data_IF_552171734611
#
_entry.id   IF_552171734611
#
_cell.length_a   1.000
_cell.length_b   1.000
_cell.length_c   1.000
_cell.angle_alpha   90.00
_cell.angle_beta   90.00
_cell.angle_gamma   90.00
#
_symmetry.space_group_name_H-M   'P 1'
#
loop_
_entity.id
_entity.type
_entity.pdbx_description
1 polymer ?
#
# COMPACT_ATOMS: atom_id res chain seq x y z
N UNK A 1 24.33 17.93 19.29
CA UNK A 1 23.64 16.93 18.22
C UNK A 1 23.01 15.71 19.15
N UNK A 2 24.45 15.03 20.04
CA UNK A 2 23.51 13.60 20.56
C UNK A 2 22.43 13.35 21.34
N UNK A 3 22.33 14.68 22.32
CA UNK A 3 21.23 14.76 23.61
C UNK A 3 19.69 14.98 22.67
N UNK A 4 19.87 15.19 21.17
CA UNK A 4 18.71 15.65 20.35
C UNK A 4 18.15 14.11 19.84
N UNK A 5 19.47 13.56 19.46
CA UNK A 5 18.64 11.68 18.99
C UNK A 5 18.56 10.76 19.72
N UNK A 6 18.99 10.91 21.59
CA UNK A 6 18.57 10.29 22.59
C UNK A 6 17.00 10.72 22.92
N UNK A 7 16.68 11.96 23.26
CA UNK A 7 15.30 12.53 23.34
C UNK A 7 14.30 11.79 22.53
N UNK A 8 14.72 11.95 20.79
CA UNK A 8 13.74 11.48 20.12
C UNK A 8 13.87 9.65 19.98
N UNK A 9 14.79 8.70 20.07
CA UNK A 9 14.68 7.94 20.81
C UNK A 9 14.08 7.50 21.83
N UNK A 10 14.15 8.04 22.53
CA UNK A 10 13.54 7.66 23.98
C UNK A 10 11.95 8.11 23.69
N UNK A 11 11.52 9.06 22.46
CA UNK A 11 10.31 9.48 22.92
C UNK A 11 9.74 8.63 21.28
N UNK A 12 10.42 7.87 20.72
CA UNK A 12 9.68 7.24 19.70
C UNK A 12 9.49 5.22 20.11
N UNK A 13 11.05 5.44 21.08
CA UNK A 13 10.04 3.98 22.09
C UNK A 13 9.24 3.66 23.50
N UNK A 14 8.82 5.23 23.41
CA UNK A 14 7.73 5.32 24.23
C UNK A 14 6.33 4.78 23.64
N UNK A 15 6.30 5.08 22.02
CA UNK A 15 5.01 5.45 21.76
C UNK A 15 5.46 4.23 20.50
N UNK A 16 5.65 3.02 20.68
CA UNK A 16 6.18 1.92 20.25
C UNK A 16 4.53 1.48 19.12
N UNK A 17 3.68 1.81 19.70
CA UNK A 17 2.19 1.33 18.84
C UNK A 17 2.24 2.46 17.60
N UNK A 18 2.63 3.58 17.52
CA UNK A 18 2.63 4.44 16.45
C UNK A 18 3.67 4.92 15.27
N UNK A 19 4.44 3.80 15.57
CA UNK A 19 5.74 3.33 14.34
C UNK A 19 5.78 1.98 13.72
N UNK A 20 5.12 1.65 12.50
CA UNK A 20 5.93 0.37 12.12
C UNK A 20 7.51 0.59 11.58
N UNK A 21 8.47 -0.38 11.88
CA UNK A 21 9.91 0.08 11.03
C UNK A 21 10.45 -1.27 10.54
N UNK A 22 10.75 -0.83 9.31
CA UNK A 22 11.10 -1.29 8.53
C UNK A 22 12.68 -1.38 8.32
N UNK A 23 13.77 -2.21 7.90
CA UNK A 23 14.83 -2.20 7.21
C UNK A 23 14.89 -1.69 6.23
N UNK A 24 14.29 -1.97 5.13
CA UNK A 24 14.51 -1.23 3.84
C UNK A 24 13.46 -0.34 3.70
N UNK A 25 14.01 0.91 2.71
CA UNK A 25 12.94 2.02 2.14
C UNK A 25 11.74 1.67 1.25
N UNK A 26 11.96 0.75 0.73
CA UNK A 26 10.97 0.28 -0.73
C UNK A 26 9.98 0.16 0.01
N UNK A 27 10.22 -0.89 1.17
CA UNK A 27 9.26 -2.18 1.90
C UNK A 27 8.61 -0.78 2.80
N UNK A 28 9.17 0.21 3.29
CA UNK A 28 8.46 1.10 3.86
C UNK A 28 7.31 1.91 3.05
N UNK A 29 7.68 2.38 2.15
CA UNK A 29 7.11 3.15 1.02
C UNK A 29 5.73 2.24 0.56
N UNK A 30 5.68 1.22 0.11
CA UNK A 30 5.52 0.06 -0.02
C UNK A 30 4.17 0.01 1.12
N UNK A 31 4.40 -0.44 2.80
CA UNK A 31 3.57 -0.38 3.39
C UNK A 31 2.68 0.81 3.77
N UNK A 32 3.54 1.97 3.77
CA UNK A 32 3.20 3.37 3.78
C UNK A 32 1.61 3.54 2.65
N UNK A 33 1.79 3.42 1.36
CA UNK A 33 1.11 3.24 0.24
C UNK A 33 -0.18 2.22 0.63
N UNK A 34 -0.22 1.18 1.14
CA UNK A 34 -1.20 0.44 1.82
C UNK A 34 -1.69 1.16 2.96
N UNK A 35 -1.12 1.59 3.91
CA UNK A 35 -1.80 1.97 4.83
C UNK A 35 -2.31 3.22 4.61
N UNK A 36 -1.80 4.22 3.65
CA UNK A 36 -2.91 5.23 3.28
C UNK A 36 -3.85 4.68 2.58
N UNK A 37 -4.03 3.44 1.71
CA UNK A 37 -5.19 3.41 1.26
C UNK A 37 -6.43 2.69 1.75
N UNK A 38 -5.59 1.63 3.00
CA UNK A 38 -7.12 1.32 3.77
C UNK A 38 -7.69 2.08 4.75
N UNK A 39 -6.77 3.32 5.29
CA UNK A 39 -7.34 4.86 5.94
C UNK A 39 -7.80 5.98 5.35
N UNK A 40 -8.27 5.47 3.84
CA UNK A 40 -8.49 6.20 3.34
C UNK A 40 -9.70 7.05 3.67
N UNK A 41 -10.42 6.07 4.20
CA UNK A 41 -12.38 6.52 4.34
C UNK A 41 -12.22 7.52 5.82
N UNK A 42 -10.65 7.09 6.72
CA UNK A 42 -10.85 7.64 8.28
C UNK A 42 -9.92 8.98 8.00
N UNK A 43 -9.69 9.39 6.96
CA UNK A 43 -8.54 10.85 6.13
C UNK A 43 -7.25 10.56 7.03
N UNK A 44 -6.69 9.27 7.35
CA UNK A 44 -5.82 9.43 8.47
C UNK A 44 -4.51 9.26 7.30
N UNK A 45 -3.62 10.28 7.44
CA UNK A 45 -2.45 10.04 6.43
C UNK A 45 -1.08 9.61 7.35
N UNK A 46 -0.56 8.82 6.25
CA UNK A 46 0.57 7.88 6.96
C UNK A 46 1.49 8.51 5.64
N UNK A 47 3.08 8.74 6.39
CA UNK A 47 4.33 9.10 5.73
C UNK A 47 5.58 8.24 6.29
N UNK A 48 6.61 8.09 5.21
CA UNK A 48 7.83 7.51 5.45
C UNK A 48 8.87 8.33 6.31
N UNK A 49 9.22 7.95 7.40
CA UNK A 49 10.36 8.86 7.91
C UNK A 49 11.89 8.03 8.19
N UNK A 50 12.48 8.64 8.66
CA UNK A 50 14.29 8.36 8.78
C UNK A 50 13.74 7.47 10.23
N UNK A 51 14.39 6.78 10.63
CA UNK A 51 14.43 5.91 12.09
C UNK A 51 15.82 6.74 12.52
N UNK A 52 15.83 6.64 13.76
CA UNK A 52 17.55 7.21 14.56
C UNK A 52 18.76 5.70 14.48
N UNK A 53 17.81 4.45 13.82
CA UNK A 53 18.80 3.17 13.90
C UNK A 53 19.49 3.53 12.34
N UNK A 54 19.21 4.06 11.39
CA UNK A 54 19.68 4.00 10.03
C UNK A 54 18.43 2.76 9.48
N UNK A 55 17.40 3.36 9.70
CA UNK A 55 16.17 2.62 9.52
C UNK A 55 15.30 3.17 9.03
N UNK A 56 13.66 2.60 8.22
CA UNK A 56 12.59 3.14 7.61
C UNK A 56 11.79 3.45 8.28
N UNK A 57 10.43 4.18 9.17
CA UNK A 57 9.46 4.00 9.59
C UNK A 57 8.03 4.69 8.95
N UNK A 58 7.65 3.55 8.92
CA UNK A 58 5.94 4.38 8.49
C UNK A 58 4.73 4.75 10.02
N UNK A 59 4.47 6.31 9.70
CA UNK A 59 3.49 6.58 10.94
C UNK A 59 2.63 7.68 10.84
N UNK A 60 1.69 8.26 11.21
CA UNK A 60 0.66 9.06 11.02
C UNK A 60 1.64 10.44 10.13
N UNK A 61 0.94 11.08 9.52
CA UNK A 61 1.70 12.56 9.02
C UNK A 61 1.60 13.23 10.44
N UNK A 62 0.38 13.40 11.12
CA UNK A 62 0.57 14.20 12.44
C UNK A 62 1.41 14.54 13.22
N UNK A 63 1.61 12.79 13.92
CA UNK A 63 2.59 12.44 14.37
C UNK A 63 4.00 13.22 13.90
N UNK A 64 4.63 12.60 12.60
CA UNK A 64 5.32 13.44 12.29
C UNK A 64 5.82 15.21 11.63
N UNK A 65 4.31 15.87 11.73
CA UNK A 65 4.64 17.26 11.75
C UNK A 65 4.63 17.27 13.14
N UNK A 66 4.19 17.22 14.21
CA UNK A 66 3.89 17.23 15.80
C UNK A 66 6.01 17.31 16.08
N UNK A 67 6.48 15.94 15.40
CA UNK A 67 8.14 15.87 16.02
C UNK A 67 8.78 16.29 15.08
N UNK A 68 8.60 16.94 13.95
CA UNK A 68 9.40 17.63 12.79
C UNK A 68 9.92 16.19 12.32
N UNK A 69 9.60 15.32 12.22
CA UNK A 69 10.56 14.36 11.74
C UNK A 69 10.82 14.69 9.68
N UNK A 70 11.83 14.49 9.51
CA UNK A 70 12.00 14.28 7.81
C UNK A 70 11.44 13.41 7.09
N UNK A 71 10.05 13.56 6.59
CA UNK A 71 9.27 13.47 5.89
C UNK A 71 10.25 12.72 3.91
N UNK A 72 10.02 11.34 3.53
CA UNK A 72 10.47 11.15 2.45
C UNK A 72 8.47 11.24 1.23
N UNK A 73 9.55 11.40 0.32
CA UNK A 73 8.41 11.74 -0.78
C UNK A 73 7.90 9.96 -1.37
N UNK A 74 6.48 10.24 -1.20
CA UNK A 74 6.20 9.18 -1.95
C UNK A 74 5.72 8.73 -3.00
N UNK A 75 5.41 7.80 -3.94
CA UNK A 75 5.20 7.93 -5.07
C UNK A 75 3.78 7.69 -4.49
N UNK A 76 2.82 8.28 -6.33
CA UNK A 76 1.53 8.23 -6.07
C UNK A 76 0.60 6.70 -6.05
N UNK A 77 1.15 6.25 -6.81
CA UNK A 77 1.00 4.66 -7.76
C UNK A 77 2.16 3.69 -8.18
N UNK A 78 1.40 2.47 -8.41
CA UNK A 78 2.19 1.88 -8.75
C UNK A 78 2.57 1.96 -10.60
N UNK A 79 1.68 2.77 -11.09
CA UNK A 79 1.73 2.67 -12.90
C UNK A 79 3.14 2.45 -13.66
N UNK A 80 4.20 2.89 -12.69
CA UNK A 80 5.67 2.80 -13.40
C UNK A 80 6.16 1.88 -12.75
N UNK A 81 6.17 0.83 -11.74
CA UNK A 81 6.62 -0.34 -11.69
C UNK A 81 7.34 -1.50 -12.33
N UNK A 82 8.69 -0.97 -12.37
CA UNK A 82 9.70 -2.04 -13.24
C UNK A 82 9.53 -3.88 -13.24
N UNK A 83 10.09 -4.84 -14.21
CA UNK A 83 10.03 -5.76 -13.73
C UNK A 83 10.78 -6.36 -12.80
N UNK A 84 12.25 -5.29 -12.97
CA UNK A 84 12.91 -5.65 -11.41
C UNK A 84 12.58 -5.53 -10.49
N UNK A 85 11.75 -4.03 -10.44
CA UNK A 85 10.66 -3.92 -8.97
C UNK A 85 10.01 -4.99 -8.46
N UNK A 86 9.14 -5.20 -9.56
CA UNK A 86 8.26 -6.48 -8.96
C UNK A 86 8.98 -7.77 -8.62
N UNK A 87 10.08 -8.12 -9.42
CA UNK A 87 11.21 -9.27 -9.24
C UNK A 87 11.69 -8.95 -7.47
N UNK A 88 12.37 -7.99 -7.23
CA UNK A 88 12.76 -7.52 -6.01
C UNK A 88 10.78 -7.93 -5.05
N UNK A 89 10.13 -7.41 -5.16
CA UNK A 89 9.12 -7.71 -4.15
C UNK A 89 8.57 -8.90 -4.21
N UNK A 90 8.53 -9.94 -5.41
CA UNK A 90 8.19 -11.18 -5.03
C UNK A 90 9.49 -12.51 -4.59
N UNK A 91 10.44 -11.62 -4.54
CA UNK A 91 11.58 -12.07 -4.06
C UNK A 91 12.01 -11.71 -2.30
N UNK A 92 11.42 -10.62 -2.01
CA UNK A 92 10.96 -10.31 -0.50
C UNK A 92 10.76 -12.18 0.49
N UNK A 93 12.16 -12.40 1.45
CA UNK A 93 11.50 -13.54 1.89
C UNK A 93 10.46 -13.34 3.20
N UNK A 94 10.02 -11.82 3.24
CA UNK A 94 9.08 -11.69 4.29
C UNK A 94 8.20 -10.65 4.17
N UNK A 95 7.03 -10.99 2.97
CA UNK A 95 6.43 -10.30 2.12
C UNK A 95 5.42 -9.25 2.65
N UNK A 96 5.42 -8.00 2.34
CA UNK A 96 3.88 -7.37 2.86
C UNK A 96 2.70 -8.11 2.59
N UNK A 97 1.69 -8.50 3.80
CA UNK A 97 0.96 -9.20 3.32
C UNK A 97 -0.19 -8.70 2.32
N UNK A 98 -0.17 -7.59 1.97
CA UNK A 98 -1.00 -7.51 0.59
C UNK A 98 -0.07 -7.77 -0.82
N UNK A 99 0.75 -7.90 -1.03
CA UNK A 99 1.69 -8.15 -2.12
C UNK A 99 1.99 -9.52 -1.90
N UNK A 100 1.80 -10.27 -0.72
CA UNK A 100 1.79 -11.71 -0.99
C UNK A 100 0.50 -12.37 -1.46
N UNK A 101 -0.59 -11.55 -0.59
CA UNK A 101 -2.19 -11.86 -1.39
C UNK A 101 -2.54 -11.82 -3.02
N UNK A 102 -1.80 -10.76 -3.33
CA UNK A 102 -1.27 -10.13 -4.76
C UNK A 102 -0.88 -11.07 -5.75
N UNK A 103 0.30 -11.49 -5.53
CA UNK A 103 1.44 -11.84 -5.74
C UNK A 103 0.79 -13.68 -5.96
N UNK A 104 0.13 -14.04 -4.69
CA UNK A 104 -0.32 -15.32 -4.79
C UNK A 104 -1.27 -15.60 -5.77
N UNK A 105 -2.41 -14.75 -6.01
CA UNK A 105 -3.43 -15.09 -7.28
C UNK A 105 -2.99 -14.99 -8.30
N UNK A 106 -2.34 -14.72 -8.52
CA UNK A 106 -1.22 -14.88 -9.93
C UNK A 106 -0.33 -15.89 -10.11
N UNK A 107 0.05 -16.74 -8.77
CA UNK A 107 1.27 -17.38 -9.08
C UNK A 107 0.71 -19.06 -9.08
N UNK A 108 -0.78 -18.93 -8.51
CA UNK A 108 -1.21 -20.21 -8.15
C UNK A 108 -2.79 -20.47 -10.06
N UNK A 109 -2.63 -19.38 -10.32
CA UNK A 109 -3.10 -19.39 -12.03
C UNK A 109 -2.41 -20.53 -13.15
N UNK A 110 -3.20 -20.94 -14.00
CA UNK A 110 -2.54 -21.64 -15.10
C UNK A 110 -1.94 -20.76 -16.32
N UNK A 111 -0.85 -21.22 -16.68
CA UNK A 111 0.30 -20.34 -17.55
C UNK A 111 -0.28 -20.00 -18.56
N UNK A 112 -1.55 -21.06 -19.32
CA UNK A 112 -2.35 -20.50 -20.48
C UNK A 112 -3.16 -19.48 -20.26
N UNK A 113 -4.16 -19.13 -19.01
CA UNK A 113 -5.10 -18.30 -18.73
C UNK A 113 -4.00 -17.18 -18.62
N UNK A 114 -3.03 -16.42 -18.18
CA UNK A 114 -2.04 -15.76 -18.45
C UNK A 114 -1.32 -15.45 -19.59
N UNK A 115 -1.46 -16.11 -20.17
CA UNK A 115 -0.96 -15.99 -21.52
C UNK A 115 -2.10 -15.41 -22.19
N UNK A 116 -3.06 -15.95 -22.00
CA UNK A 116 -4.54 -15.82 -23.12
C UNK A 116 -5.17 -14.40 -22.63
N UNK A 117 -4.53 -14.13 -20.86
CA UNK A 117 -4.93 -12.61 -20.63
C UNK A 117 -4.43 -11.12 -21.41
N UNK A 118 -3.03 -11.79 -21.49
CA UNK A 118 -2.02 -10.67 -22.60
C UNK A 118 -2.42 -10.66 -24.07
N UNK A 119 -2.51 -12.25 -24.70
CA UNK A 119 -2.60 -12.48 -26.07
C UNK A 119 -4.47 -11.26 -26.38
N UNK A 120 -5.06 -11.92 -26.00
CA UNK A 120 -6.68 -11.38 -25.94
C UNK A 120 -6.74 -9.59 -25.79
N UNK A 121 -5.51 -9.49 -25.20
CA UNK A 121 -5.66 -8.31 -24.49
C UNK A 121 -6.90 -7.67 -23.13
N UNK A 122 -7.24 -8.58 -22.82
CA UNK A 122 -8.47 -8.94 -21.59
C UNK A 122 -8.41 -7.77 -20.49
N UNK A 123 -9.57 -6.83 -20.70
CA UNK A 123 -9.56 -5.51 -19.77
C UNK A 123 -9.40 -5.78 -18.08
N UNK A 124 -8.37 -5.89 -17.79
CA UNK A 124 -8.57 -6.57 -16.01
C UNK A 124 -9.15 -5.59 -15.62
N UNK A 125 -9.08 -4.45 -15.86
CA UNK A 125 -9.50 -3.40 -15.00
C UNK A 125 -11.17 -3.62 -15.11
N UNK A 126 -11.83 -3.96 -16.02
CA UNK A 126 -13.01 -3.90 -16.03
C UNK A 126 -13.45 -5.07 -15.51
N UNK A 127 -12.69 -6.05 -15.37
CA UNK A 127 -13.34 -7.41 -14.86
C UNK A 127 -13.07 -7.13 -13.34
N UNK A 128 -12.16 -6.45 -12.94
CA UNK A 128 -12.09 -5.74 -11.35
C UNK A 128 -13.39 -4.86 -11.02
N UNK A 129 -13.58 -4.09 -11.73
CA UNK A 129 -14.57 -3.32 -11.72
C UNK A 129 -16.19 -4.15 -11.45
N UNK A 130 -16.16 -4.88 -12.42
CA UNK A 130 -17.32 -6.19 -12.66
C UNK A 130 -17.60 -6.69 -11.57
N UNK A 131 -16.95 -7.56 -10.57
CA UNK A 131 -16.76 -8.32 -9.81
C UNK A 131 -16.68 -7.50 -8.42
N UNK A 132 -16.29 -6.38 -7.97
CA UNK A 132 -16.38 -5.53 -7.46
C UNK A 132 -17.75 -4.90 -7.48
N UNK A 133 -18.21 -4.22 -8.16
CA UNK A 133 -20.39 -4.28 -8.13
C UNK A 133 -20.93 -5.35 -7.52
N UNK A 134 -20.46 -6.37 -8.24
CA UNK A 134 -21.43 -7.78 -7.77
C UNK A 134 -20.75 -7.92 -6.17
N UNK A 135 -20.17 -7.84 -5.72
CA UNK A 135 -20.04 -7.43 -4.86
C UNK A 135 -20.87 -6.13 -3.02
N UNK A 136 -21.09 -5.16 -4.13
CA UNK A 136 -22.35 -4.42 -3.68
C UNK A 136 -21.69 -3.50 -2.52
N UNK A 137 -20.03 -3.13 -2.61
CA UNK A 137 -19.76 -2.21 -1.91
C UNK A 137 -19.57 -0.48 -2.74
N UNK A 138 -19.17 0.26 -2.41
CA UNK A 138 -18.60 1.51 -2.89
C UNK A 138 -17.21 1.54 -2.76
N UNK A 139 -16.28 2.44 -3.31
CA UNK A 139 -15.13 2.51 -3.07
C UNK A 139 -14.25 2.64 -1.70
N UNK A 140 -15.43 2.91 -0.73
CA UNK A 140 -14.93 3.50 0.58
C UNK A 140 -15.53 2.28 1.57
N UNK A 141 -15.44 0.70 1.00
CA UNK A 141 -16.54 -0.57 1.37
C UNK A 141 -17.79 -0.55 2.44
N UNK A 142 -18.07 0.58 2.19
CA UNK A 142 -20.13 0.72 2.41
C UNK A 142 -20.21 -0.01 1.61
N UNK A 143 -21.69 -0.75 2.47
CA UNK A 143 -22.53 -1.82 1.62
C UNK A 143 -23.69 -0.62 0.89
N UNK A 144 -23.47 -0.81 -0.24
CA UNK A 144 -25.04 0.44 -1.03
C UNK A 144 -25.83 -0.45 -1.59
N UNK A 145 -25.47 -1.79 -1.82
CA UNK A 145 -26.53 -2.75 -2.63
C UNK A 145 -26.11 -3.04 -4.02
N UNK A 146 -26.73 -3.86 -5.28
CA UNK A 146 -25.76 -3.99 -6.19
C UNK A 146 -26.09 -3.23 -7.13
N UNK A 147 -27.63 -2.32 -7.23
CA UNK A 147 -27.94 -1.63 -8.26
C UNK A 147 -26.79 0.02 -7.97
N UNK A 148 -26.83 0.13 -7.21
CA UNK A 148 -25.89 1.44 -6.55
C UNK A 148 -24.16 1.00 -6.84
N UNK A 149 -23.90 -0.29 -6.60
CA UNK A 149 -22.39 -0.17 -6.52
C UNK A 149 -22.12 -0.27 -8.14
N UNK A 150 -22.87 -1.41 -9.07
CA UNK A 150 -22.97 -0.38 -10.45
C UNK A 150 -22.54 0.27 -11.03
N UNK A 151 -23.67 1.58 -10.74
CA UNK A 151 -23.45 3.05 -11.18
C UNK A 151 -21.96 3.29 -10.87
N UNK A 152 -21.47 3.22 -9.47
CA UNK A 152 -20.33 3.72 -9.00
C UNK A 152 -19.18 2.95 -10.19
N UNK A 153 -19.01 1.53 -10.00
CA UNK A 153 -17.93 1.14 -10.63
C UNK A 153 -17.71 0.57 -12.21
N UNK A 154 -19.00 0.92 -12.76
CA UNK A 154 -19.06 0.31 -14.22
C UNK A 154 -19.60 1.76 -15.27
N UNK A 155 -19.55 2.47 -14.58
CA UNK A 155 -19.18 4.09 -15.42
C UNK A 155 -18.04 3.49 -16.68
N UNK A 156 -18.58 3.80 -17.64
CA UNK A 156 -17.78 3.94 -19.32
C UNK A 156 -16.72 5.02 -19.28
N UNK A 157 -15.39 5.03 -18.60
CA UNK A 157 -14.83 6.36 -18.59
C UNK A 157 -14.00 5.88 -19.62
#
# INVERSE_FOLDING_TARGET
MRKNLQRLKNRIMLRNSDFTVFEDKEKAIHACLWENFIHRICNVKFCVVVHPDNKWAVCKESFAKEMELLQEIIPANYASLSYEQIRHIKMDSDPLPFWEELCGMFSVADGDYLRFILHSKIPLEKLIRYELACRGHDENTSWVGFEKAKEIWLSEN
#
